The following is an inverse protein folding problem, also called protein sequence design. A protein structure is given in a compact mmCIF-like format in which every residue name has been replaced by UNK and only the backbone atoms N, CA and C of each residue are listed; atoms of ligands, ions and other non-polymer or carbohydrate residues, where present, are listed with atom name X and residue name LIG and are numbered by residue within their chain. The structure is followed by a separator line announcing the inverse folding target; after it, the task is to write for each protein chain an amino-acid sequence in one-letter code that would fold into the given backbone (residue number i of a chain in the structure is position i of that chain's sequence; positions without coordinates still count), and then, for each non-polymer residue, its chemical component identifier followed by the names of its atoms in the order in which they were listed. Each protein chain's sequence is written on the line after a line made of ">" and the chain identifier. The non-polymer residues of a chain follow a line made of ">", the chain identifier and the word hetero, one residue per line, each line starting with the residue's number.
data_IF_382732271938
#
_entry.id   IF_382732271938
#
_cell.length_a   1.000
_cell.length_b   1.000
_cell.length_c   1.000
_cell.angle_alpha   90.00
_cell.angle_beta   90.00
_cell.angle_gamma   90.00
#
_symmetry.space_group_name_H-M   'P 1'
#
loop_
_entity.id
_entity.type
_entity.pdbx_description
1 polymer ?
#
# COMPACT_ATOMS: atom_id res chain seq x y z
N UNK A 1 -38.05 4.41 34.19
CA UNK A 1 -38.71 4.11 35.04
C UNK A 1 -37.66 2.74 35.86
N UNK A 2 -37.49 1.76 35.34
CA UNK A 2 -36.65 0.89 35.85
C UNK A 2 -35.91 1.22 36.91
N UNK A 3 -34.63 2.11 36.18
CA UNK A 3 -33.82 2.91 37.76
C UNK A 3 -34.28 3.44 38.91
N UNK A 4 -35.60 4.14 38.47
CA UNK A 4 -35.94 4.55 39.64
C UNK A 4 -36.93 3.49 40.30
N UNK A 5 -37.26 2.78 40.34
CA UNK A 5 -37.15 1.68 40.54
C UNK A 5 -36.46 0.93 41.27
N UNK A 6 -34.58 1.18 41.55
CA UNK A 6 -34.25 0.83 42.38
C UNK A 6 -33.42 -0.79 40.97
N UNK A 7 -33.81 -0.97 39.79
CA UNK A 7 -33.44 -2.26 39.39
C UNK A 7 -32.42 -1.77 38.08
N UNK A 8 -31.10 -2.59 38.37
CA UNK A 8 -30.29 -2.45 37.34
C UNK A 8 -30.32 -3.00 36.16
N UNK A 9 -30.35 -2.39 35.17
CA UNK A 9 -30.70 -2.72 33.33
C UNK A 9 -29.61 -2.45 32.58
N UNK A 10 -28.55 -0.88 32.76
CA UNK A 10 -27.38 -1.14 32.49
C UNK A 10 -26.13 -0.75 32.88
N UNK A 11 -25.70 -1.59 32.99
CA UNK A 11 -24.18 -1.36 33.55
C UNK A 11 -23.54 -0.49 33.89
N UNK A 12 -22.85 0.15 32.62
CA UNK A 12 -22.17 1.32 32.83
C UNK A 12 -22.90 2.74 33.77
N UNK A 13 -24.09 2.69 32.86
CA UNK A 13 -24.67 3.83 33.56
C UNK A 13 -25.43 3.52 35.41
N UNK A 14 -25.59 2.69 35.66
CA UNK A 14 -25.67 1.66 37.04
C UNK A 14 -24.72 2.41 37.60
N UNK A 15 -23.75 2.17 37.44
CA UNK A 15 -22.33 2.79 37.96
C UNK A 15 -22.13 4.28 38.22
N UNK A 16 -22.68 4.74 37.29
CA UNK A 16 -22.50 6.52 37.59
C UNK A 16 -23.80 7.32 38.48
N UNK A 17 -23.34 8.20 38.77
CA UNK A 17 -24.48 9.38 39.42
C UNK A 17 -25.17 9.51 38.65
N UNK A 18 -26.55 9.61 38.89
CA UNK A 18 -27.65 10.26 38.07
C UNK A 18 -27.46 11.15 37.15
N UNK A 19 -27.01 12.28 37.91
CA UNK A 19 -25.85 13.70 37.22
C UNK A 19 -24.85 13.42 36.42
N UNK A 20 -23.83 12.47 36.69
CA UNK A 20 -23.59 12.07 35.25
C UNK A 20 -23.76 10.83 34.38
N UNK A 21 -24.23 10.54 34.62
CA UNK A 21 -25.59 9.52 33.66
C UNK A 21 -26.69 10.67 32.49
N UNK A 22 -26.88 11.70 32.94
CA UNK A 22 -28.06 12.22 32.41
C UNK A 22 -27.15 13.40 31.55
N UNK A 23 -26.13 14.28 32.48
CA UNK A 23 -25.40 14.80 31.51
C UNK A 23 -24.34 14.60 30.74
N UNK A 24 -23.77 12.97 30.56
CA UNK A 24 -23.06 12.54 29.72
C UNK A 24 -23.68 12.01 28.33
N UNK A 25 -25.36 11.43 28.71
CA UNK A 25 -26.78 10.87 27.78
C UNK A 25 -26.83 12.39 27.09
N UNK A 26 -26.95 13.54 27.36
CA UNK A 26 -27.05 14.93 26.97
C UNK A 26 -26.09 15.32 25.95
N UNK A 27 -25.02 15.07 26.19
CA UNK A 27 -23.66 15.83 25.87
C UNK A 27 -23.21 14.64 24.67
N UNK A 28 -23.19 13.72 24.73
CA UNK A 28 -22.86 12.83 23.75
C UNK A 28 -23.97 12.42 22.36
N UNK A 29 -25.30 13.11 23.03
CA UNK A 29 -26.05 12.93 22.26
C UNK A 29 -26.17 14.05 21.39
N UNK A 30 -26.05 15.56 21.96
CA UNK A 30 -25.87 16.74 20.97
C UNK A 30 -24.33 16.66 20.30
N UNK A 31 -23.58 15.58 20.46
CA UNK A 31 -22.17 15.93 19.69
C UNK A 31 -22.48 14.78 18.59
N UNK A 32 -23.40 13.35 18.65
CA UNK A 32 -23.88 12.70 17.51
C UNK A 32 -24.79 13.54 16.49
N UNK A 33 -25.65 13.91 17.34
CA UNK A 33 -27.20 14.82 16.66
C UNK A 33 -26.53 16.07 15.67
N UNK A 34 -25.63 16.92 16.49
CA UNK A 34 -25.23 18.43 16.00
C UNK A 34 -24.12 18.70 15.19
N UNK A 35 -23.41 17.56 15.96
CA UNK A 35 -21.73 17.92 15.90
C UNK A 35 -20.99 19.06 16.72
N UNK A 36 -19.80 19.23 17.18
CA UNK A 36 -19.05 19.77 17.90
C UNK A 36 -19.20 20.77 18.36
N UNK A 37 -19.92 22.10 17.34
CA UNK A 37 -19.90 23.15 17.36
C UNK A 37 -21.05 23.38 18.26
N UNK A 38 -22.11 22.60 18.11
CA UNK A 38 -23.51 22.68 18.99
C UNK A 38 -23.62 22.87 20.12
N UNK A 39 -23.99 24.37 20.81
CA UNK A 39 -23.99 23.86 22.36
C UNK A 39 -25.75 23.72 22.35
N UNK A 40 -25.79 23.38 23.73
CA UNK A 40 -27.11 22.83 24.49
C UNK A 40 -28.21 23.87 24.88
N UNK A 41 -27.77 25.03 25.05
CA UNK A 41 -28.32 26.51 25.44
C UNK A 41 -28.79 27.21 24.45
N UNK A 42 -28.83 26.60 22.96
CA UNK A 42 -28.94 26.81 21.64
C UNK A 42 -29.72 25.95 21.14
N UNK A 43 -30.23 25.23 21.80
CA UNK A 43 -31.28 23.97 21.03
C UNK A 43 -32.51 24.52 21.25
N UNK A 44 -33.93 24.11 20.67
CA UNK A 44 -34.88 23.90 20.88
C UNK A 44 -35.50 22.52 21.68
N UNK A 45 -36.71 23.11 22.03
CA UNK A 45 -36.90 21.70 22.91
C UNK A 45 -36.69 20.13 22.25
N UNK A 46 -37.39 20.53 20.82
CA UNK A 46 -37.05 19.38 20.32
C UNK A 46 -36.27 18.11 20.24
N UNK A 47 -35.04 19.28 19.66
CA UNK A 47 -33.75 18.91 19.77
C UNK A 47 -33.35 18.62 20.81
N UNK A 48 -33.49 19.12 22.07
CA UNK A 48 -32.97 18.16 23.09
C UNK A 48 -33.61 17.03 23.41
N UNK A 49 -34.64 16.62 23.15
CA UNK A 49 -35.54 15.34 23.33
C UNK A 49 -34.63 14.47 22.22
N UNK A 50 -34.74 15.16 20.56
CA UNK A 50 -33.91 14.00 19.98
C UNK A 50 -32.39 13.67 20.55
N UNK A 51 -31.28 14.71 21.34
CA UNK A 51 -30.83 14.23 21.58
C UNK A 51 -30.39 13.97 22.77
N UNK A 52 -31.59 13.86 23.30
CA UNK A 52 -31.63 13.04 24.69
C UNK A 52 -31.64 11.91 24.36
N UNK A 53 -32.58 11.18 23.01
CA UNK A 53 -32.58 10.01 22.86
C UNK A 53 -31.31 9.09 22.25
N UNK A 54 -30.87 9.85 21.57
CA UNK A 54 -29.54 9.39 20.45
C UNK A 54 -28.41 9.36 21.61
N UNK A 55 -28.63 10.11 22.68
CA UNK A 55 -27.09 9.82 23.72
C UNK A 55 -27.89 8.65 24.29
N UNK A 56 -29.05 8.15 24.60
CA UNK A 56 -29.72 6.99 25.52
C UNK A 56 -29.34 6.07 24.69
N UNK A 57 -29.55 5.70 23.65
CA UNK A 57 -28.93 4.79 22.56
C UNK A 57 -27.61 4.90 22.94
N UNK A 58 -26.88 5.49 22.90
CA UNK A 58 -25.31 4.98 22.65
C UNK A 58 -25.08 4.69 24.50
N UNK A 59 -25.31 5.28 25.50
CA UNK A 59 -24.75 5.21 26.74
C UNK A 59 -25.75 4.05 27.16
N UNK A 60 -27.07 3.32 26.98
CA UNK A 60 -27.54 1.85 27.37
C UNK A 60 -26.04 0.98 26.93
N UNK A 61 -26.32 1.17 25.84
CA UNK A 61 -24.96 -0.10 25.49
C UNK A 61 -23.15 -0.06 26.30
N UNK A 62 -23.06 1.56 27.26
CA UNK A 62 -21.94 1.24 27.97
C UNK A 62 -21.13 1.33 26.91
N UNK A 63 -19.94 1.34 28.09
CA UNK A 63 -18.72 1.94 27.57
C UNK A 63 -18.64 1.40 25.88
N UNK A 64 -18.54 0.80 25.26
CA UNK A 64 -18.56 0.39 23.83
C UNK A 64 -19.38 1.09 22.97
N UNK A 65 -20.66 1.64 23.08
CA UNK A 65 -21.25 2.25 22.42
C UNK A 65 -20.60 3.88 22.68
N UNK A 66 -20.34 4.50 23.60
CA UNK A 66 -19.57 5.70 23.80
C UNK A 66 -18.24 5.30 22.96
N UNK A 67 -17.75 4.28 23.46
CA UNK A 67 -16.25 4.47 22.29
C UNK A 67 -16.50 4.39 20.82
N UNK A 68 -18.04 3.68 20.27
CA UNK A 68 -17.81 3.18 18.91
C UNK A 68 -18.11 5.25 18.44
N UNK A 69 -19.27 5.58 18.95
CA UNK A 69 -19.33 6.98 18.87
C UNK A 69 -18.56 7.92 18.68
N UNK A 70 -17.63 8.11 19.77
CA UNK A 70 -16.22 8.54 19.90
C UNK A 70 -15.50 8.74 18.23
N UNK A 71 -15.38 6.87 18.07
CA UNK A 71 -14.67 7.09 16.88
C UNK A 71 -15.39 6.89 15.99
N UNK A 72 -16.33 7.05 15.33
CA UNK A 72 -17.44 7.46 14.62
C UNK A 72 -17.17 9.02 13.94
N UNK A 73 -17.17 9.73 15.53
CA UNK A 73 -17.16 10.92 15.59
C UNK A 73 -15.52 11.69 14.65
N UNK A 74 -14.63 11.12 15.51
CA UNK A 74 -13.39 10.43 14.66
C UNK A 74 -13.18 11.05 13.28
N UNK A 75 -13.61 9.60 12.73
CA UNK A 75 -13.70 9.34 10.95
C UNK A 75 -13.94 10.31 11.07
N UNK A 76 -15.21 11.34 11.12
CA UNK A 76 -15.77 12.15 9.95
C UNK A 76 -14.64 13.61 9.73
N UNK A 77 -13.56 13.73 10.67
CA UNK A 77 -12.57 14.37 10.11
C UNK A 77 -11.23 14.07 9.36
N UNK A 78 -11.18 12.62 8.26
CA UNK A 78 -10.75 11.64 7.92
C UNK A 78 -10.43 13.05 6.48
N UNK A 79 -11.46 13.99 6.24
CA UNK A 79 -10.81 14.67 5.07
C UNK A 79 -10.75 15.98 5.38
N UNK A 80 -10.48 15.84 6.78
CA UNK A 80 -9.92 17.18 7.16
C UNK A 80 -8.75 17.80 6.75
N UNK A 81 -8.24 18.99 6.61
CA UNK A 81 -7.09 19.53 6.50
C UNK A 81 -6.33 20.02 7.73
N UNK A 82 -4.71 19.06 7.95
CA UNK A 82 -4.24 19.06 8.63
C UNK A 82 -4.43 18.25 10.09
N UNK A 83 -3.63 18.53 11.14
CA UNK A 83 -4.05 17.51 12.11
C UNK A 83 -4.84 17.62 13.30
N UNK A 84 -6.44 17.62 13.14
CA UNK A 84 -7.23 18.56 14.39
C UNK A 84 -7.29 18.66 15.54
N UNK A 85 -7.40 18.66 16.45
CA UNK A 85 -6.86 18.75 18.32
C UNK A 85 -8.15 18.73 18.68
N UNK A 86 -8.35 17.65 19.88
CA UNK A 86 -9.34 16.64 20.57
C UNK A 86 -10.78 17.78 20.63
N UNK A 87 -10.02 18.95 21.18
CA UNK A 87 -11.08 20.55 20.96
C UNK A 87 -12.14 20.45 19.77
N UNK A 88 -11.49 20.22 18.85
CA UNK A 88 -11.99 20.37 17.30
C UNK A 88 -12.90 19.26 16.95
N UNK A 89 -12.34 18.20 17.34
CA UNK A 89 -13.20 16.79 16.80
C UNK A 89 -14.70 16.29 17.76
N UNK A 90 -14.52 17.04 18.95
CA UNK A 90 -15.24 16.44 19.89
C UNK A 90 -15.48 18.08 20.50
N UNK A 91 -15.37 19.10 20.47
CA UNK A 91 -16.32 20.44 20.47
C UNK A 91 -16.06 20.61 21.80
N UNK A 92 -17.60 20.74 22.05
CA UNK A 92 -18.75 21.02 23.12
C UNK A 92 -18.28 20.11 24.17
N UNK A 93 -18.49 18.95 23.91
CA UNK A 93 -18.52 17.52 24.83
C UNK A 93 -17.05 17.57 25.14
N UNK A 94 -15.78 18.05 24.58
CA UNK A 94 -14.82 17.68 25.40
C UNK A 94 -14.74 19.02 26.28
N UNK A 95 -15.07 20.28 25.85
CA UNK A 95 -15.27 21.40 26.84
C UNK A 95 -15.68 21.02 27.95
N UNK A 96 -16.89 20.85 28.05
CA UNK A 96 -18.20 20.84 29.21
C UNK A 96 -16.88 19.82 30.17
N UNK A 97 -16.66 18.31 29.46
CA UNK A 97 -16.13 17.62 30.35
C UNK A 97 -14.30 18.19 30.73
N UNK A 98 -13.70 18.50 30.38
CA UNK A 98 -12.73 19.71 30.14
C UNK A 98 -12.56 20.77 31.16
N UNK A 99 -13.69 21.53 30.94
CA UNK A 99 -13.91 23.47 32.39
C UNK A 99 -14.96 22.76 33.00
N UNK A 100 -15.56 21.68 33.61
CA UNK A 100 -16.61 22.14 34.80
C UNK A 100 -16.37 22.72 35.72
N UNK A 101 -16.92 23.96 35.28
CA UNK A 101 -16.34 25.29 36.29
C UNK A 101 -17.69 24.92 37.93
N UNK A 102 -18.19 23.80 38.01
CA UNK A 102 -19.01 23.63 38.61
C UNK A 102 -18.43 22.43 40.00
N UNK A 103 -17.03 22.11 39.88
CA UNK A 103 -16.35 20.91 40.69
C UNK A 103 -17.51 19.94 40.57
N UNK A 104 -18.04 19.48 39.80
CA UNK A 104 -18.88 18.31 39.62
C UNK A 104 -17.78 16.88 38.61
N UNK A 105 -17.78 16.05 39.61
CA UNK A 105 -16.96 14.68 38.86
C UNK A 105 -17.67 14.14 37.41
N UNK A 106 -16.94 14.67 36.26
CA UNK A 106 -17.85 13.97 35.13
C UNK A 106 -17.34 12.30 35.01
N UNK A 107 -17.54 11.92 35.93
CA UNK A 107 -17.48 10.34 36.16
C UNK A 107 -16.35 9.52 35.00
N UNK A 108 -17.28 8.25 34.70
CA UNK A 108 -15.95 7.48 34.35
C UNK A 108 -15.96 7.75 32.18
N UNK A 109 -16.77 8.56 32.23
CA UNK A 109 -17.02 8.95 30.80
C UNK A 109 -15.68 10.11 30.38
N UNK A 110 -14.70 10.64 31.47
CA UNK A 110 -13.82 11.31 31.19
C UNK A 110 -12.60 10.65 30.84
N UNK A 111 -12.60 9.40 31.32
CA UNK A 111 -11.87 8.39 31.33
C UNK A 111 -11.79 7.53 29.93
N UNK A 112 -13.35 6.97 29.69
CA UNK A 112 -13.18 6.59 28.14
C UNK A 112 -12.93 7.65 26.98
N UNK A 113 -13.20 9.11 27.35
CA UNK A 113 -12.84 9.80 26.00
C UNK A 113 -10.93 10.36 26.33
N UNK A 114 -10.94 10.02 27.49
CA UNK A 114 -9.20 10.01 27.12
C UNK A 114 -8.60 9.15 26.63
N UNK A 115 -8.89 7.87 27.00
CA UNK A 115 -8.42 6.50 26.33
C UNK A 115 -8.53 6.58 24.92
N UNK A 116 -9.91 7.18 24.46
CA UNK A 116 -10.06 7.30 22.89
C UNK A 116 -9.21 8.17 22.22
N UNK A 117 -9.07 9.65 22.72
CA UNK A 117 -7.77 10.42 22.31
C UNK A 117 -6.26 9.71 22.38
N UNK A 118 -6.05 9.21 23.43
CA UNK A 118 -4.85 8.61 23.13
C UNK A 118 -4.09 7.03 22.17
N UNK A 119 -5.38 6.67 22.29
CA UNK A 119 -5.50 5.80 21.53
C UNK A 119 -5.61 6.10 19.93
N UNK A 120 -5.87 7.01 19.31
CA UNK A 120 -6.46 7.71 17.70
C UNK A 120 -5.62 8.70 17.82
N UNK A 121 -5.69 9.65 18.57
CA UNK A 121 -4.76 11.11 18.83
C UNK A 121 -3.26 11.27 18.53
N UNK A 122 -2.50 11.84 17.76
CA UNK A 122 -1.18 12.01 18.40
C UNK A 122 -0.51 13.43 18.97
N UNK A 123 -0.38 13.26 20.38
CA UNK A 123 -0.36 14.42 21.23
C UNK A 123 1.51 13.93 21.56
N UNK A 124 1.85 15.28 22.15
CA UNK A 124 3.00 15.99 22.58
C UNK A 124 2.82 15.30 23.83
N UNK A 125 4.09 14.90 24.94
CA UNK A 125 4.88 14.46 25.94
C UNK A 125 4.17 15.87 26.73
N UNK A 126 3.77 15.74 27.90
CA UNK A 126 3.03 17.05 28.79
C UNK A 126 1.74 17.60 28.60
N UNK A 127 1.21 17.28 27.68
CA UNK A 127 -0.23 17.21 27.18
C UNK A 127 -1.10 17.45 28.24
N UNK A 128 -1.84 18.41 28.89
CA UNK A 128 -3.23 17.85 30.04
C UNK A 128 -4.37 17.69 29.32
N UNK A 129 -4.70 16.38 29.63
CA UNK A 129 -6.37 15.92 29.31
C UNK A 129 -7.10 15.66 30.34
N UNK A 130 -8.22 16.72 30.42
CA UNK A 130 -9.61 15.90 31.24
C UNK A 130 -8.86 15.72 32.66
N UNK A 131 -7.68 16.56 33.71
CA UNK A 131 -7.11 16.22 34.50
C UNK A 131 -5.93 15.66 34.68
N UNK A 132 -5.92 14.89 33.67
CA UNK A 132 -4.39 13.73 33.47
C UNK A 132 -3.29 14.57 32.39
N UNK A 133 -2.36 14.46 32.89
CA UNK A 133 -1.02 14.62 32.15
C UNK A 133 -0.56 13.25 31.29
N UNK A 134 -0.79 13.81 30.25
CA UNK A 134 0.44 12.53 29.01
C UNK A 134 1.60 12.58 29.74
N UNK A 135 2.28 11.37 30.30
CA UNK A 135 3.53 11.46 30.58
C UNK A 135 4.43 11.45 29.58
N UNK A 136 4.30 10.54 28.34
CA UNK A 136 5.01 10.15 27.01
C UNK A 136 3.99 9.95 26.22
N UNK A 137 4.60 10.89 25.18
CA UNK A 137 4.00 10.44 23.68
C UNK A 137 3.41 8.59 23.11
N UNK A 138 3.04 8.53 22.48
CA UNK A 138 2.31 7.10 22.32
C UNK A 138 2.00 7.16 21.11
N UNK A 139 1.63 8.05 19.96
CA UNK A 139 1.15 7.96 18.79
C UNK A 139 2.16 9.16 18.14
N UNK A 140 2.63 8.81 16.86
CA UNK A 140 3.11 10.01 15.58
C UNK A 140 2.60 9.79 14.55
N UNK A 141 2.16 11.14 14.01
CA UNK A 141 1.59 11.51 12.57
C UNK A 141 2.93 11.58 12.19
N UNK A 142 2.78 11.52 10.85
CA UNK A 142 4.29 11.80 10.01
C UNK A 142 4.47 13.34 9.90
N UNK A 143 3.67 14.37 9.94
CA UNK A 143 4.00 15.84 10.38
C UNK A 143 5.20 15.42 11.90
N UNK A 144 4.10 15.16 12.98
CA UNK A 144 4.83 14.73 14.22
C UNK A 144 6.19 14.99 14.18
N UNK A 145 6.32 13.36 13.78
CA UNK A 145 7.58 12.55 13.58
C UNK A 145 8.72 13.01 12.89
N UNK A 146 8.04 13.59 12.06
CA UNK A 146 9.21 14.39 10.89
C UNK A 146 9.17 15.67 11.41
N UNK A 147 8.89 16.58 12.41
CA UNK A 147 9.34 18.17 13.35
C UNK A 147 10.48 17.31 14.60
N UNK A 148 9.74 16.15 14.94
CA UNK A 148 10.72 15.91 16.47
C UNK A 148 12.17 15.40 15.82
N UNK A 149 12.18 14.82 14.61
CA UNK A 149 13.53 14.50 14.23
C UNK A 149 14.45 15.10 13.03
N UNK A 150 13.62 16.14 13.11
CA UNK A 150 13.90 17.34 11.75
C UNK A 150 14.14 16.51 10.69
N UNK A 151 13.31 15.95 9.94
CA UNK A 151 13.23 15.23 8.84
C UNK A 151 12.41 15.72 7.71
N UNK A 152 12.33 15.86 6.34
CA UNK A 152 11.46 16.03 5.28
C UNK A 152 10.66 15.30 5.54
N UNK A 153 9.30 15.73 5.72
CA UNK A 153 8.00 15.09 6.11
C UNK A 153 7.60 14.44 4.30
N UNK A 154 8.17 14.61 3.39
CA UNK A 154 7.84 14.10 1.88
C UNK A 154 8.35 12.87 2.03
N UNK A 155 9.34 12.73 2.52
CA UNK A 155 10.49 11.73 2.14
C UNK A 155 10.16 10.31 3.38
N UNK A 156 9.60 11.09 4.88
CA UNK A 156 9.60 10.31 5.52
C UNK A 156 8.13 9.45 5.23
N UNK A 157 7.01 10.43 4.35
CA UNK A 157 5.69 9.72 4.49
C UNK A 157 6.22 8.48 3.41
N UNK A 158 6.84 8.61 2.35
CA UNK A 158 7.03 7.60 1.56
C UNK A 158 7.90 6.06 1.98
N UNK A 159 9.01 6.45 2.93
CA UNK A 159 9.24 5.07 3.48
C UNK A 159 8.76 4.70 4.75
N UNK A 160 7.39 5.13 5.43
CA UNK A 160 6.46 4.83 5.84
C UNK A 160 5.39 3.95 5.11
N UNK A 161 5.26 4.73 4.06
CA UNK A 161 4.34 4.05 3.15
C UNK A 161 4.79 2.67 2.42
N UNK A 162 6.46 3.13 2.71
CA UNK A 162 7.23 1.26 1.72
C UNK A 162 7.44 0.53 2.97
N UNK A 163 7.10 0.62 4.02
CA UNK A 163 6.93 0.17 5.27
C UNK A 163 5.64 -0.23 6.09
N UNK A 164 4.24 0.14 5.21
CA UNK A 164 3.70 -0.34 5.39
C UNK A 164 2.84 0.07 6.61
N UNK A 165 3.33 1.11 7.18
CA UNK A 165 3.20 1.56 8.58
C UNK A 165 2.06 2.59 8.19
N UNK A 166 1.80 3.24 7.28
CA UNK A 166 0.75 4.13 6.66
C UNK A 166 0.38 3.78 5.19
N UNK A 167 -0.93 4.16 5.13
CA UNK A 167 -1.56 3.36 4.04
C UNK A 167 -0.90 4.90 3.06
N UNK A 168 -1.10 4.30 1.68
CA UNK A 168 -0.60 5.22 0.77
C UNK A 168 -1.92 6.66 0.35
N UNK A 169 -3.13 6.03 0.95
CA UNK A 169 -4.03 7.29 0.82
C UNK A 169 -4.24 7.60 2.48
N UNK A 170 -3.74 7.21 3.31
CA UNK A 170 -3.78 7.41 4.97
C UNK A 170 -4.47 9.13 4.95
N UNK A 171 -5.36 9.66 5.83
CA UNK A 171 -5.25 10.99 6.27
C UNK A 171 -3.90 11.65 6.80
N UNK A 172 -3.95 13.13 6.79
CA UNK A 172 -3.15 14.34 7.56
C UNK A 172 -2.89 13.41 9.00
N UNK A 173 -3.64 13.28 9.48
CA UNK A 173 -3.39 12.84 10.89
C UNK A 173 -3.86 11.70 11.38
N UNK A 174 -3.71 10.89 10.65
CA UNK A 174 -3.30 9.23 10.30
C UNK A 174 -2.13 8.95 12.06
N UNK A 175 -2.47 8.32 12.84
CA UNK A 175 -1.90 8.13 14.01
C UNK A 175 -0.97 6.77 14.05
N UNK A 176 0.48 6.42 14.19
CA UNK A 176 0.98 5.29 14.44
C UNK A 176 1.76 5.24 15.69
N UNK A 177 2.07 4.08 16.74
CA UNK A 177 2.87 4.10 17.50
C UNK A 177 3.86 4.46 16.99
N UNK A 178 4.52 4.75 18.21
CA UNK A 178 6.29 5.99 18.53
C UNK A 178 7.05 4.67 17.89
N UNK A 179 7.16 3.69 18.67
CA UNK A 179 8.16 2.39 17.90
C UNK A 179 8.64 2.35 16.47
N UNK A 180 7.04 1.97 16.14
CA UNK A 180 7.18 2.11 14.57
C UNK A 180 8.04 2.60 13.74
N UNK A 181 7.60 4.19 14.44
CA UNK A 181 7.90 5.78 13.64
C UNK A 181 9.64 5.63 13.96
N UNK A 182 9.86 5.02 14.96
CA UNK A 182 11.58 5.04 14.80
C UNK A 182 12.57 4.37 14.65
N UNK A 183 11.81 3.37 14.21
CA UNK A 183 12.73 1.86 13.19
C UNK A 183 12.82 2.87 12.17
N UNK A 184 11.83 3.11 11.58
CA UNK A 184 11.30 3.87 10.34
C UNK A 184 12.70 5.02 9.84
N UNK A 185 12.39 6.22 10.97
CA UNK A 185 13.59 6.95 11.02
C UNK A 185 15.17 6.70 10.65
N UNK A 186 15.60 5.81 11.21
CA UNK A 186 16.68 4.88 11.04
C UNK A 186 17.31 5.22 9.62
N UNK A 187 16.04 4.36 8.90
CA UNK A 187 16.16 4.35 7.36
C UNK A 187 16.66 5.08 6.88
N UNK A 188 15.41 6.00 7.11
CA UNK A 188 15.34 7.96 6.31
C UNK A 188 16.96 8.26 6.95
N UNK A 189 17.18 8.38 7.66
CA UNK A 189 19.12 8.32 7.90
C UNK A 189 20.13 7.84 7.32
N UNK A 190 19.43 6.68 6.79
CA UNK A 190 20.71 5.96 6.61
C UNK A 190 20.36 5.47 3.85
N UNK A 191 19.41 6.51 4.05
CA UNK A 191 19.09 6.48 2.22
C UNK A 191 20.45 6.36 1.55
N UNK A 192 20.49 5.18 0.49
CA UNK A 192 21.23 5.84 -0.59
C UNK A 192 20.18 5.53 -1.88
N UNK A 193 21.23 6.53 -2.23
CA UNK A 193 20.16 7.16 -4.16
C UNK A 193 20.84 6.09 -4.71
N UNK A 194 19.55 5.79 -5.55
CA UNK A 194 19.43 4.62 -6.67
C UNK A 194 20.64 4.54 -7.82
N UNK A 195 21.27 5.79 -8.02
CA UNK A 195 22.17 6.34 -8.80
C UNK A 195 23.55 5.94 -8.62
N UNK A 196 23.83 5.81 -7.16
CA UNK A 196 25.22 5.05 -6.75
C UNK A 196 24.89 3.85 -6.52
N UNK A 197 23.75 3.34 -6.41
CA UNK A 197 23.91 1.41 -6.29
C UNK A 197 25.02 0.77 -6.78
N UNK A 198 25.28 1.35 -8.64
CA UNK A 198 25.95 0.53 -9.46
C UNK A 198 27.51 0.51 -9.41
N UNK A 199 28.56 1.96 -9.07
CA UNK A 199 29.31 1.92 -8.12
C UNK A 199 29.69 1.03 -6.72
N UNK A 200 28.46 0.96 -5.62
CA UNK A 200 28.57 0.41 -4.28
C UNK A 200 28.65 -1.10 -4.73
N UNK A 201 27.88 -1.78 -5.59
CA UNK A 201 27.44 -2.99 -5.92
C UNK A 201 28.13 -3.49 -6.82
N UNK A 202 29.18 -2.82 -7.48
CA UNK A 202 30.18 -2.94 -8.32
C UNK A 202 29.24 -4.12 -9.65
N UNK A 203 28.11 -3.22 -10.50
CA UNK A 203 27.55 -4.09 -10.95
C UNK A 203 27.08 -3.28 -11.83
N UNK A 204 26.43 -3.70 -12.90
CA UNK A 204 25.55 -2.88 -14.13
C UNK A 204 24.07 -2.73 -13.81
N UNK A 205 23.94 -1.55 -14.55
CA UNK A 205 22.66 -0.54 -14.40
C UNK A 205 21.30 -1.81 -14.52
N UNK A 206 21.56 -2.70 -15.44
CA UNK A 206 19.95 -3.59 -15.49
C UNK A 206 20.04 -3.98 -14.25
N UNK A 207 20.89 -4.82 -13.56
CA UNK A 207 21.21 -5.75 -12.74
C UNK A 207 20.16 -4.89 -11.49
N UNK A 208 20.73 -3.74 -11.48
CA UNK A 208 19.99 -3.09 -10.42
C UNK A 208 18.15 -2.61 -10.30
N UNK A 209 17.95 -3.01 -11.73
CA UNK A 209 16.44 -2.80 -12.11
C UNK A 209 15.96 -3.71 -11.77
N UNK A 210 16.77 -4.91 -11.43
CA UNK A 210 15.93 -6.36 -11.99
C UNK A 210 15.82 -6.67 -9.79
N UNK A 211 17.07 -6.32 -9.35
CA UNK A 211 16.84 -6.94 -7.52
C UNK A 211 15.47 -5.78 -7.27
N UNK A 212 15.05 -4.75 -7.65
CA UNK A 212 13.82 -4.13 -7.74
C UNK A 212 12.18 -4.62 -8.00
N UNK A 213 12.41 -5.41 -9.52
CA UNK A 213 11.63 -6.24 -10.12
C UNK A 213 11.63 -7.36 -8.97
N UNK A 214 12.66 -8.35 -8.70
CA UNK A 214 12.43 -9.11 -8.11
C UNK A 214 12.24 -9.17 -6.49
N UNK A 215 11.94 -8.17 -6.00
CA UNK A 215 11.93 -7.49 -5.08
C UNK A 215 13.17 -8.01 -3.56
N UNK A 216 14.36 -7.94 -4.22
CA UNK A 216 15.11 -8.28 -3.58
C UNK A 216 15.86 -6.82 -2.72
N UNK A 217 15.54 -5.84 -3.62
CA UNK A 217 15.82 -4.78 -2.44
C UNK A 217 14.74 -3.53 -2.76
N UNK A 218 14.13 -2.96 -1.70
CA UNK A 218 12.84 -2.28 -1.77
C UNK A 218 13.10 -0.56 -1.98
N UNK A 219 12.59 -0.13 -3.24
CA UNK A 219 12.98 1.32 -3.44
C UNK A 219 11.68 2.19 -2.65
N UNK A 220 12.26 3.39 -2.33
CA UNK A 220 11.83 4.07 -1.57
C UNK A 220 12.00 5.31 -2.68
N UNK A 221 10.73 5.82 -2.57
CA UNK A 221 9.73 6.75 -3.56
C UNK A 221 10.10 8.21 -3.24
N UNK A 222 10.70 8.75 -3.26
CA UNK A 222 10.79 10.50 -2.64
C UNK A 222 10.13 11.12 -3.80
N UNK A 223 8.66 11.29 -3.84
CA UNK A 223 7.90 12.20 -4.23
C UNK A 223 5.94 11.89 -4.57
N UNK A 224 5.49 12.94 -5.20
CA UNK A 224 4.40 12.31 -4.85
C UNK A 224 3.62 12.18 -5.89
N UNK A 225 2.54 11.76 -6.08
CA UNK A 225 1.92 10.07 -6.63
C UNK A 225 1.35 11.14 -8.18
N UNK A 226 2.09 10.99 -9.22
CA UNK A 226 1.79 11.77 -10.39
C UNK A 226 3.08 12.76 -11.27
N UNK A 227 4.20 12.82 -10.33
CA UNK A 227 5.77 13.35 -10.95
C UNK A 227 6.34 11.98 -12.00
N UNK A 228 5.81 12.79 -13.56
CA UNK A 228 6.64 12.11 -14.40
C UNK A 228 8.60 12.35 -13.93
N UNK A 229 9.09 11.18 -14.35
CA UNK A 229 10.70 10.79 -14.18
C UNK A 229 11.04 9.82 -12.79
N UNK A 230 11.99 8.90 -13.18
CA UNK A 230 12.39 8.21 -12.32
C UNK A 230 12.02 8.59 -10.56
N UNK A 231 10.70 7.77 -10.48
CA UNK A 231 10.12 7.25 -9.24
C UNK A 231 10.60 6.97 -7.82
N UNK A 232 11.96 6.11 -8.19
CA UNK A 232 12.66 5.16 -7.40
C UNK A 232 13.85 5.90 -7.27
N UNK A 233 14.19 6.47 -6.34
CA UNK A 233 15.09 7.36 -5.96
C UNK A 233 16.29 7.37 -4.68
N UNK A 234 15.87 6.10 -4.08
CA UNK A 234 16.68 5.68 -2.78
C UNK A 234 16.39 4.00 -2.42
N UNK A 235 16.95 3.68 -1.38
CA UNK A 235 17.20 2.22 -0.85
C UNK A 235 17.38 2.50 0.30
N UNK A 236 17.58 1.85 1.18
CA UNK A 236 18.09 1.76 2.76
C UNK A 236 19.63 1.11 2.32
N UNK A 237 20.79 1.51 3.20
CA UNK A 237 21.63 0.73 2.93
C UNK A 237 21.80 -0.23 4.08
N UNK A 238 21.07 -0.52 4.68
CA UNK A 238 21.17 -1.52 5.66
C UNK A 238 20.85 -2.76 4.76
N UNK A 239 19.29 -2.75 3.91
CA UNK A 239 19.15 -3.60 3.05
C UNK A 239 19.77 -4.10 2.35
N UNK A 240 20.85 -2.84 1.51
CA UNK A 240 21.98 -3.26 0.65
C UNK A 240 23.09 -4.34 1.13
N UNK A 241 23.44 -3.72 2.20
CA UNK A 241 24.31 -4.71 3.10
C UNK A 241 24.15 -5.74 3.41
N UNK A 242 22.56 -5.73 3.83
CA UNK A 242 22.15 -7.14 4.38
C UNK A 242 22.15 -8.38 2.75
N UNK A 243 21.81 -7.94 1.82
CA UNK A 243 21.58 -8.14 0.51
C UNK A 243 23.03 -8.81 0.32
N UNK A 244 24.03 -8.30 0.20
CA UNK A 244 25.43 -8.71 -0.35
C UNK A 244 25.92 -9.31 0.99
N UNK A 245 25.49 -8.95 2.25
CA UNK A 245 26.07 -10.21 3.29
C UNK A 245 25.71 -11.71 3.16
N UNK A 246 24.29 -11.24 2.75
CA UNK A 246 23.62 -12.47 2.30
C UNK A 246 24.68 -13.52 1.28
N UNK A 247 24.72 -12.89 -0.08
CA UNK A 247 25.23 -13.50 -1.24
C UNK A 247 26.75 -13.97 -0.38
N UNK A 248 27.65 -13.24 0.19
CA UNK A 248 29.27 -13.12 0.14
C UNK A 248 28.89 -14.28 1.44
N UNK A 249 28.31 -14.93 2.30
CA UNK A 249 27.92 -15.89 3.09
C UNK A 249 27.98 -17.31 2.38
N UNK A 250 27.51 -17.34 1.07
CA UNK A 250 27.63 -18.34 0.28
C UNK A 250 28.56 -18.35 -0.67
N UNK A 251 29.68 -17.86 -0.43
CA UNK A 251 30.82 -17.54 -1.02
C UNK A 251 32.08 -17.82 -0.84
N UNK A 252 32.83 -18.37 -1.12
CA UNK A 252 34.51 -19.17 -0.12
C UNK A 252 35.48 -17.72 -0.46
N UNK A 253 36.19 -16.67 0.89
CA UNK A 253 37.04 -16.18 0.43
C UNK A 253 38.39 -16.96 -0.53
N UNK A 254 38.87 -16.31 -1.82
CA UNK A 254 39.91 -16.61 -2.02
C UNK A 254 40.85 -15.07 -2.65
N UNK A 255 41.96 -15.55 -2.47
CA UNK A 255 42.93 -14.20 -2.87
C UNK A 255 43.35 -14.52 -4.83
N UNK A 256 43.43 -15.69 -4.98
CA UNK A 256 43.60 -16.04 -6.91
C UNK A 256 41.84 -16.47 -6.98
N UNK A 257 41.61 -16.20 -8.17
CA UNK A 257 40.29 -16.92 -8.53
C UNK A 257 40.55 -18.14 -9.62
N UNK A 258 40.38 -19.25 -10.26
CA UNK A 258 40.66 -19.93 -10.92
C UNK A 258 40.58 -19.23 -12.35
N UNK A 259 41.03 -19.46 -13.57
CA UNK A 259 40.76 -18.93 -14.73
C UNK A 259 39.29 -18.87 -15.12
N UNK A 260 38.44 -20.23 -15.18
CA UNK A 260 37.06 -20.64 -15.60
C UNK A 260 35.98 -19.57 -14.84
N UNK A 261 36.46 -19.19 -13.52
CA UNK A 261 35.13 -18.87 -12.53
C UNK A 261 35.32 -17.26 -13.52
N UNK A 262 33.87 -16.90 -13.61
CA UNK A 262 33.69 -15.36 -14.31
C UNK A 262 32.58 -15.08 -13.24
N UNK A 263 32.49 -13.41 -13.19
CA UNK A 263 31.46 -12.44 -12.44
C UNK A 263 30.24 -12.55 -13.01
N UNK A 264 29.00 -12.57 -12.01
CA UNK A 264 27.67 -12.63 -12.42
C UNK A 264 27.41 -12.64 -13.68
N UNK A 265 27.05 -11.22 -14.40
CA UNK A 265 27.14 -10.57 -15.37
C UNK A 265 27.59 -11.36 -16.66
N UNK A 266 28.87 -12.20 -16.59
CA UNK A 266 29.37 -13.00 -17.62
C UNK A 266 29.21 -14.11 -17.57
N UNK A 267 28.48 -15.14 -16.17
CA UNK A 267 28.02 -15.95 -15.95
C UNK A 267 26.52 -16.24 -16.63
N UNK A 268 25.71 -14.94 -16.79
CA UNK A 268 24.74 -14.59 -16.82
C UNK A 268 24.11 -14.87 -18.34
N UNK A 269 25.22 -13.91 -19.35
CA UNK A 269 25.67 -13.97 -20.54
C UNK A 269 25.89 -15.44 -21.60
N UNK A 270 26.81 -16.31 -20.52
CA UNK A 270 27.37 -17.64 -20.85
C UNK A 270 26.59 -18.35 -20.75
N UNK A 271 25.38 -18.55 -20.18
CA UNK A 271 24.76 -19.31 -19.20
C UNK A 271 23.11 -18.74 -19.87
N UNK A 272 22.93 -18.04 -21.12
CA UNK A 272 21.97 -17.02 -21.95
C UNK A 272 20.56 -16.87 -20.70
N UNK A 273 21.14 -16.46 -19.65
CA UNK A 273 19.57 -16.13 -18.46
C UNK A 273 19.91 -14.50 -17.90
N UNK A 274 18.79 -13.86 -17.12
CA UNK A 274 18.51 -12.92 -16.64
C UNK A 274 19.96 -13.19 -15.64
N UNK A 275 20.84 -12.06 -15.18
CA UNK A 275 21.49 -11.64 -14.29
C UNK A 275 20.96 -11.82 -12.75
N UNK A 276 20.12 -11.18 -12.38
CA UNK A 276 19.19 -11.66 -11.56
C UNK A 276 18.59 -13.11 -10.67
N UNK A 277 18.88 -14.38 -12.34
CA UNK A 277 18.45 -15.41 -11.85
C UNK A 277 19.63 -16.23 -11.23
N UNK A 278 20.50 -15.63 -11.66
CA UNK A 278 21.86 -15.86 -10.94
C UNK A 278 22.35 -15.65 -9.59
N UNK A 279 21.89 -13.98 -9.61
CA UNK A 279 21.77 -14.18 -8.10
C UNK A 279 20.65 -14.72 -6.98
N UNK A 280 19.51 -15.04 -7.81
CA UNK A 280 18.96 -15.99 -7.22
C UNK A 280 19.05 -17.79 -6.83
N UNK A 281 19.93 -17.91 -7.79
CA UNK A 281 20.67 -19.29 -7.77
C UNK A 281 21.68 -19.31 -6.25
N UNK A 282 22.36 -18.46 -5.81
CA UNK A 282 23.34 -18.23 -5.17
C UNK A 282 22.70 -18.01 -3.97
N UNK A 283 21.45 -16.91 -3.84
CA UNK A 283 20.68 -16.94 -2.25
C UNK A 283 20.18 -18.12 -2.38
N UNK A 284 19.30 -18.93 -2.97
CA UNK A 284 18.94 -20.56 -2.94
C UNK A 284 19.94 -21.50 -2.37
N UNK A 285 21.38 -21.25 -2.64
CA UNK A 285 22.38 -22.16 -2.31
C UNK A 285 21.87 -23.00 -3.76
N UNK A 286 21.76 -23.01 -4.82
CA UNK A 286 21.90 -24.18 -5.68
C UNK A 286 23.31 -24.20 -6.45
N UNK A 287 23.88 -23.03 -6.22
CA UNK A 287 25.26 -23.47 -6.67
C UNK A 287 26.60 -23.82 -5.07
N UNK A 288 27.24 -24.36 -5.80
CA UNK A 288 28.60 -25.23 -4.77
C UNK A 288 29.50 -24.48 -5.40
N UNK A 289 30.15 -23.69 -6.93
CA UNK A 289 31.50 -23.10 -6.85
C UNK A 289 31.07 -21.59 -6.67
N UNK A 290 30.97 -21.35 -5.76
CA UNK A 290 30.89 -19.61 -5.29
C UNK A 290 32.26 -19.13 -5.11
N UNK A 291 32.65 -18.41 -5.67
CA UNK A 291 34.17 -17.50 -4.70
C UNK A 291 33.63 -16.43 -4.76
N UNK A 292 34.22 -15.41 -3.86
CA UNK A 292 34.59 -14.10 -3.40
C UNK A 292 36.24 -13.59 -3.76
N UNK A 293 36.24 -13.00 -3.91
CA UNK A 293 38.02 -12.47 -4.44
C UNK A 293 37.55 -11.28 -2.97
N UNK A 294 39.10 -11.55 -2.07
CA UNK A 294 39.49 -11.05 -1.44
C UNK A 294 39.56 -9.48 -2.07
N UNK A 295 39.26 -8.61 -1.06
CA UNK A 295 39.35 -7.14 -1.44
C UNK A 295 38.50 -6.42 -2.47
N UNK A 296 37.70 -7.55 -2.91
CA UNK A 296 36.22 -7.17 -3.90
C UNK A 296 35.13 -6.96 -2.82
N UNK A 297 34.71 -5.66 -3.42
CA UNK A 297 33.11 -5.42 -2.52
C UNK A 297 31.89 -5.85 -3.42
N UNK A 298 30.44 -6.33 -2.86
CA UNK A 298 29.71 -5.67 -3.42
C UNK A 298 29.43 -6.83 -4.79
N UNK A 299 28.25 -7.01 -5.30
CA UNK A 299 27.98 -8.51 -6.06
C UNK A 299 29.14 -8.73 -7.01
N UNK A 300 29.64 -7.63 -8.11
CA UNK A 300 30.98 -8.18 -8.94
C UNK A 300 31.98 -8.69 -8.40
N UNK A 301 32.23 -9.05 -7.51
CA UNK A 301 32.86 -9.59 -6.79
C UNK A 301 32.92 -11.16 -6.54
N UNK A 302 31.89 -11.72 -7.02
CA UNK A 302 31.44 -12.54 -6.68
C UNK A 302 31.77 -13.31 -8.27
N UNK A 303 32.58 -14.73 -8.22
CA UNK A 303 33.15 -15.35 -9.95
C UNK A 303 32.23 -16.77 -9.19
N UNK A 304 31.49 -17.36 -10.13
CA UNK A 304 31.08 -18.82 -10.40
C UNK A 304 31.45 -19.37 -11.48
N UNK A 305 31.12 -20.46 -11.73
CA UNK A 305 30.82 -21.44 -12.93
C UNK A 305 29.79 -21.29 -13.73
N UNK A 306 30.08 -20.55 -14.98
CA UNK A 306 28.75 -20.34 -16.20
C UNK A 306 28.51 -21.78 -16.60
N UNK A 307 28.91 -22.73 -16.17
CA UNK A 307 28.14 -24.57 -17.07
C UNK A 307 27.22 -24.70 -15.58
N UNK A 308 27.59 -24.50 -14.31
CA UNK A 308 26.72 -24.82 -13.44
C UNK A 308 25.34 -24.17 -13.45
N UNK A 309 25.54 -22.86 -13.48
CA UNK A 309 24.34 -21.69 -13.74
C UNK A 309 23.78 -22.35 -14.84
N UNK A 310 23.89 -22.74 -15.73
CA UNK A 310 23.19 -23.27 -17.03
C UNK A 310 22.24 -24.30 -16.80
N UNK A 311 23.17 -25.05 -16.04
CA UNK A 311 22.59 -26.30 -15.37
C UNK A 311 21.10 -26.44 -14.64
N UNK A 312 21.37 -25.25 -13.87
CA UNK A 312 20.92 -25.08 -12.63
C UNK A 312 19.36 -24.19 -13.63
N UNK A 313 19.66 -23.53 -14.10
CA UNK A 313 18.75 -22.48 -14.73
C UNK A 313 17.73 -23.36 -15.93
N UNK A 314 18.03 -24.18 -16.24
CA UNK A 314 17.03 -25.00 -17.17
C UNK A 314 16.00 -25.71 -16.00
N UNK A 315 16.74 -26.02 -15.13
CA UNK A 315 15.35 -26.40 -14.03
C UNK A 315 14.67 -25.87 -13.96
N UNK A 316 14.07 -24.23 -14.38
CA UNK A 316 13.01 -23.08 -14.34
C UNK A 316 12.32 -22.68 -15.60
N UNK A 317 12.96 -22.96 -16.86
CA UNK A 317 12.47 -22.72 -17.94
C UNK A 317 10.96 -23.01 -17.95
N UNK A 318 10.19 -23.66 -17.11
CA UNK A 318 8.57 -23.98 -17.61
C UNK A 318 8.27 -22.77 -17.42
N UNK A 319 8.41 -21.77 -16.13
CA UNK A 319 8.07 -20.84 -15.57
C UNK A 319 8.48 -19.29 -15.85
N UNK A 320 8.16 -18.57 -15.76
CA UNK A 320 8.11 -16.97 -16.24
C UNK A 320 8.78 -16.33 -15.03
N UNK A 321 9.73 -15.58 -15.32
CA UNK A 321 10.38 -14.64 -14.30
C UNK A 321 9.04 -13.59 -13.88
N UNK A 322 9.06 -12.82 -12.99
CA UNK A 322 8.06 -11.41 -12.73
C UNK A 322 8.77 -10.83 -13.59
N UNK A 323 9.49 -10.16 -14.54
CA UNK A 323 9.95 -9.61 -15.71
C UNK A 323 9.04 -10.05 -17.31
N UNK A 324 9.64 -11.79 -16.82
CA UNK A 324 8.86 -12.03 -18.30
C UNK A 324 7.43 -12.04 -18.04
N UNK A 325 6.49 -12.70 -16.84
CA UNK A 325 4.91 -12.60 -16.46
C UNK A 325 4.16 -10.91 -16.64
N UNK A 326 5.42 -9.97 -16.39
CA UNK A 326 4.52 -8.50 -16.91
C UNK A 326 5.01 -8.56 -18.14
N UNK A 327 6.19 -8.52 -18.42
CA UNK A 327 6.45 -8.19 -19.94
C UNK A 327 4.88 -8.47 -20.93
N UNK A 328 4.50 -10.09 -20.75
CA UNK A 328 3.64 -11.05 -21.19
C UNK A 328 2.19 -9.92 -21.47
N UNK A 329 2.10 -9.53 -19.82
CA UNK A 329 0.75 -8.98 -19.68
C UNK A 329 0.67 -7.59 -20.48
N UNK A 330 2.14 -6.83 -20.29
CA UNK A 330 2.33 -5.42 -20.88
C UNK A 330 2.05 -4.58 -19.75
N UNK A 331 2.44 -4.49 -18.69
CA UNK A 331 1.35 -4.18 -17.72
C UNK A 331 2.97 -3.37 -16.91
N UNK A 332 3.07 -2.75 -16.10
CA UNK A 332 4.10 -2.02 -15.20
C UNK A 332 4.60 -3.06 -14.40
N UNK A 333 5.44 -2.91 -13.94
CA UNK A 333 6.01 -3.78 -12.65
C UNK A 333 5.22 -3.73 -11.43
N UNK A 334 5.17 -2.60 -10.75
CA UNK A 334 4.23 -1.87 -9.80
C UNK A 334 2.60 -2.87 -9.69
N UNK A 335 2.19 -2.41 -10.97
CA UNK A 335 1.17 -2.94 -11.32
C UNK A 335 0.88 -4.60 -11.07
N UNK A 336 1.85 -5.57 -12.05
CA UNK A 336 2.11 -6.41 -11.89
C UNK A 336 2.27 -7.45 -10.14
N UNK A 337 2.82 -6.26 -9.33
CA UNK A 337 2.99 -6.98 -7.86
C UNK A 337 1.83 -6.70 -7.02
N UNK A 338 0.94 -5.33 -7.66
CA UNK A 338 0.05 -5.38 -6.88
C UNK A 338 -1.28 -6.19 -6.48
N UNK A 339 -0.83 -6.77 -7.97
CA UNK A 339 -2.38 -7.52 -8.62
C UNK A 339 -2.05 -9.39 -7.62
N UNK A 340 -0.68 -9.57 -7.08
CA UNK A 340 -0.45 -10.35 -6.53
C UNK A 340 -0.57 -10.35 -5.23
N UNK A 341 -0.44 -8.82 -4.14
CA UNK A 341 -0.03 -8.35 -2.68
C UNK A 341 -1.96 -7.86 -2.49
N UNK A 342 -2.59 -7.13 -3.28
CA UNK A 342 -3.95 -6.49 -3.25
C UNK A 342 -4.88 -7.45 -3.65
N UNK A 343 -5.59 -8.68 -2.96
CA UNK A 343 -6.30 -9.15 -4.26
C UNK A 343 -7.67 -8.97 -2.71
N UNK A 344 -9.00 -9.21 -4.06
CA UNK A 344 -10.28 -9.57 -3.72
C UNK A 344 -9.68 -11.14 -5.01
N UNK A 345 -10.54 -12.23 -4.52
CA UNK A 345 -9.86 -13.56 -5.22
C UNK A 345 -10.29 -13.54 -7.04
N UNK A 346 -11.25 -12.56 -7.09
CA UNK A 346 -11.45 -13.04 -8.22
C UNK A 346 -10.22 -12.27 -9.30
N UNK A 347 -9.78 -11.61 -9.05
CA UNK A 347 -8.79 -10.89 -10.13
C UNK A 347 -7.30 -10.61 -9.97
N UNK A 348 -6.89 -11.73 -8.82
CA UNK A 348 -5.63 -11.97 -8.61
C UNK A 348 -4.93 -12.58 -9.66
N UNK A 349 -3.57 -12.57 -9.46
CA UNK A 349 -2.29 -13.04 -10.46
C UNK A 349 -1.57 -13.76 -9.41
N UNK A 350 -1.99 -15.41 -9.15
CA UNK A 350 -1.48 -16.29 -8.63
C UNK A 350 -0.03 -16.26 -8.78
N UNK A 351 1.20 -16.30 -8.02
CA UNK A 351 2.63 -16.19 -7.55
C UNK A 351 2.95 -17.88 -7.15
N UNK A 352 3.38 -18.64 -7.63
CA UNK A 352 4.40 -19.94 -7.45
C UNK A 352 5.72 -19.44 -6.47
N UNK A 353 6.56 -20.28 -5.99
CA UNK A 353 7.39 -19.73 -5.18
C UNK A 353 7.88 -20.82 -5.29
N UNK A 354 9.26 -21.09 -6.00
CA UNK A 354 10.39 -22.35 -6.03
C UNK A 354 11.04 -21.77 -4.64
N UNK A 355 11.47 -22.77 -3.99
CA UNK A 355 12.44 -22.67 -2.59
C UNK A 355 14.04 -23.60 -3.34
N UNK A 356 14.84 -22.68 -2.62
CA UNK A 356 16.42 -23.27 -2.99
C UNK A 356 16.03 -24.42 -1.72
N UNK A 357 17.36 -25.69 -2.30
CA UNK A 357 17.90 -26.50 -1.47
C UNK A 357 18.20 -26.32 0.06
N UNK A 358 17.93 -24.90 0.67
CA UNK A 358 18.37 -24.18 1.56
C UNK A 358 16.53 -23.82 2.68
N UNK A 359 15.38 -23.81 1.90
CA UNK A 359 14.19 -23.66 2.10
C UNK A 359 14.54 -21.96 2.64
N UNK A 360 15.26 -21.20 2.59
CA UNK A 360 15.72 -19.93 3.32
C UNK A 360 14.73 -18.91 2.08
N UNK A 361 15.33 -19.13 0.59
CA UNK A 361 15.58 -18.20 -0.21
C UNK A 361 14.27 -18.44 -1.13
N UNK A 362 13.48 -17.77 -1.52
CA UNK A 362 12.02 -18.00 -2.63
C UNK A 362 12.34 -17.18 -3.66
N UNK A 363 11.89 -17.63 -4.95
CA UNK A 363 12.36 -17.07 -6.29
C UNK A 363 10.49 -17.24 -6.54
N UNK A 364 10.50 -16.10 -7.17
CA UNK A 364 8.82 -15.81 -7.85
C UNK A 364 8.83 -16.41 -8.88
N UNK A 365 7.97 -17.00 -9.20
CA UNK A 365 7.79 -17.98 -10.04
C UNK A 365 6.20 -17.72 -11.05
N UNK A 366 5.75 -17.64 -12.08
CA UNK A 366 4.92 -17.31 -12.72
C UNK A 366 4.44 -18.66 -13.75
N UNK A 367 3.53 -19.55 -13.63
CA UNK A 367 2.93 -20.33 -14.40
C UNK A 367 2.65 -19.64 -15.88
N UNK A 368 3.02 -19.98 -16.99
CA UNK A 368 2.35 -20.03 -18.34
C UNK A 368 0.92 -20.01 -18.35
N UNK A 369 0.58 -21.11 -17.90
CA UNK A 369 -0.93 -20.82 -18.04
C UNK A 369 -1.85 -20.34 -16.98
N UNK A 370 -1.07 -19.88 -16.24
CA UNK A 370 -1.86 -18.57 -14.84
C UNK A 370 -1.80 -17.37 -16.02
N UNK A 371 -0.56 -16.83 -16.60
CA UNK A 371 -0.78 -16.01 -17.38
C UNK A 371 -1.70 -15.60 -18.30
N UNK A 372 -1.63 -16.90 -19.27
CA UNK A 372 -2.55 -17.22 -20.45
C UNK A 372 -4.29 -17.10 -19.80
N UNK A 373 -4.68 -17.55 -18.94
CA UNK A 373 -5.76 -17.66 -18.02
C UNK A 373 -6.12 -16.21 -17.37
N UNK A 374 -5.37 -15.28 -17.19
CA UNK A 374 -5.41 -14.15 -16.90
C UNK A 374 -5.54 -13.03 -17.90
N UNK A 375 -4.54 -13.22 -19.01
CA UNK A 375 -5.33 -12.61 -19.91
C UNK A 375 -6.07 -12.68 -20.90
N UNK A 376 -6.61 -14.35 -20.71
CA UNK A 376 -8.37 -14.41 -21.45
C UNK A 376 -9.28 -13.84 -20.26
N UNK A 377 -9.05 -13.86 -18.98
CA UNK A 377 -10.17 -13.40 -18.56
C UNK A 377 -10.30 -11.45 -18.27
N UNK A 378 -8.85 -11.00 -18.55
CA UNK A 378 -9.00 -9.50 -17.93
C UNK A 378 -8.25 -8.76 -19.01
N UNK A 379 -8.30 -8.03 -19.25
CA UNK A 379 -7.64 -6.88 -20.21
C UNK A 379 -8.10 -5.32 -19.51
N UNK A 380 -6.20 -4.87 -19.66
CA UNK A 380 -6.48 -3.18 -19.38
C UNK A 380 -6.67 -2.16 -20.48
N UNK A 381 -6.96 -1.09 -19.92
CA UNK A 381 -7.23 -0.04 -20.99
C UNK A 381 -6.01 0.70 -21.96
N UNK A 382 -4.67 0.26 -21.18
CA UNK A 382 -3.85 0.92 -21.93
C UNK A 382 -3.57 -0.46 -23.44
N UNK A 383 -3.63 -1.82 -23.14
CA UNK A 383 -3.98 -2.52 -24.25
C UNK A 383 -5.02 -2.65 -25.23
N UNK A 384 -6.30 -1.91 -24.60
CA UNK A 384 -6.94 -1.75 -25.97
C UNK A 384 -6.83 -0.82 -26.06
N UNK A 385 -6.21 0.38 -26.25
CA UNK A 385 -5.18 1.41 -26.96
C UNK A 385 -4.13 0.78 -27.77
N UNK A 386 -4.04 0.17 -27.78
CA UNK A 386 -2.71 -0.12 -28.73
C UNK A 386 -3.37 -1.38 -29.20
N UNK A 387 -4.45 -2.11 -29.23
CA UNK A 387 -4.89 -3.19 -29.94
C UNK A 387 -5.75 -1.64 -31.47
N UNK A 388 -6.66 -1.09 -31.06
CA UNK A 388 -7.24 0.00 -31.66
C UNK A 388 -7.35 1.32 -32.38
N UNK A 389 -5.72 1.26 -31.22
CA UNK A 389 -5.10 2.75 -32.18
C UNK A 389 -5.81 4.17 -31.29
N UNK A 390 -6.81 4.10 -30.21
CA UNK A 390 -7.07 4.97 -29.39
C UNK A 390 -6.19 5.90 -28.23
N UNK A 391 -6.89 6.68 -27.80
CA UNK A 391 -6.80 7.40 -26.75
C UNK A 391 -7.13 7.01 -25.45
N UNK A 392 -6.62 6.64 -24.32
CA UNK A 392 -7.06 6.16 -23.29
C UNK A 392 -8.50 7.08 -22.66
N UNK A 393 -8.63 7.72 -22.23
CA UNK A 393 -9.86 8.82 -22.33
C UNK A 393 -11.08 8.62 -23.02
N UNK A 394 -10.92 8.49 -24.44
CA UNK A 394 -11.78 7.56 -25.23
C UNK A 394 -12.26 6.42 -24.88
N UNK A 395 -11.22 5.43 -24.52
CA UNK A 395 -11.27 4.09 -24.31
C UNK A 395 -12.61 3.89 -23.36
N UNK A 396 -11.97 4.42 -22.03
CA UNK A 396 -12.58 4.75 -20.96
C UNK A 396 -14.12 5.34 -21.48
N UNK A 397 -13.69 6.40 -21.37
CA UNK A 397 -15.35 7.03 -22.47
C UNK A 397 -15.97 6.24 -23.15
N UNK A 398 -16.04 5.46 -23.59
CA UNK A 398 -16.87 4.54 -24.28
C UNK A 398 -17.12 3.29 -23.74
N UNK A 399 -16.44 3.13 -23.00
CA UNK A 399 -17.06 1.57 -22.00
C UNK A 399 -17.80 2.45 -20.79
N UNK A 400 -17.73 3.72 -20.08
CA UNK A 400 -18.61 4.04 -19.43
C UNK A 400 -19.95 4.25 -19.86
N UNK A 401 -20.22 4.64 -20.72
CA UNK A 401 -21.37 4.98 -21.42
C UNK A 401 -22.31 3.70 -22.09
N UNK A 402 -21.03 3.09 -21.95
CA UNK A 402 -22.41 1.38 -21.93
C UNK A 402 -22.37 0.64 -20.90
N UNK A 403 -22.55 1.00 -19.66
CA UNK A 403 -22.46 1.10 -18.80
C UNK A 403 -20.90 -0.14 -17.85
N UNK A 404 -20.56 -0.52 -18.88
CA UNK A 404 -19.28 -1.49 -18.35
C UNK A 404 -18.20 -0.50 -17.67
N UNK A 405 -17.91 -1.33 -16.38
CA UNK A 405 -17.01 -0.36 -15.29
C UNK A 405 -15.52 -1.14 -14.82
N UNK A 406 -14.72 -1.15 -14.91
CA UNK A 406 -13.43 -1.56 -14.48
C UNK A 406 -13.68 -2.50 -13.07
N UNK A 407 -13.06 -3.82 -13.10
CA UNK A 407 -13.32 -3.97 -11.83
C UNK A 407 -12.47 -4.01 -10.87
N UNK A 408 -11.46 -3.45 -11.36
CA UNK A 408 -9.79 -2.75 -10.38
C UNK A 408 -9.95 -1.56 -10.89
N UNK A 409 -9.65 -0.37 -10.48
CA UNK A 409 -9.62 1.08 -10.06
C UNK A 409 -8.10 1.11 -10.61
N UNK A 410 -7.93 2.16 -11.19
CA UNK A 410 -6.24 2.65 -11.35
C UNK A 410 -5.55 2.83 -9.96
N UNK A 411 -6.82 3.73 -9.37
CA UNK A 411 -6.73 4.63 -8.11
C UNK A 411 -6.15 3.06 -7.20
N UNK A 412 -6.53 1.93 -7.19
CA UNK A 412 -6.17 0.66 -6.34
C UNK A 412 -4.93 0.19 -6.76
N UNK A 413 -4.66 -0.14 -7.97
CA UNK A 413 -3.57 -0.96 -8.67
C UNK A 413 -2.69 -0.31 -9.41
N UNK A 414 -3.05 0.69 -9.75
CA UNK A 414 -2.52 1.80 -11.51
C UNK A 414 -2.86 1.39 -12.03
N UNK A 415 -3.64 1.04 -12.88
CA UNK A 415 -4.06 0.59 -14.29
C UNK A 415 -6.00 0.28 -13.72
N UNK A 416 -6.79 0.48 -15.26
CA UNK A 416 -7.63 0.09 -15.28
C UNK A 416 -7.96 -1.38 -15.80
N UNK A 417 -8.32 -2.36 -15.02
CA UNK A 417 -8.71 -3.75 -15.73
C UNK A 417 -10.10 -3.85 -16.05
N UNK A 418 -10.53 -4.62 -16.89
CA UNK A 418 -12.01 -5.13 -17.07
C UNK A 418 -11.75 -6.26 -18.04
N UNK A 419 -13.34 -7.43 -17.29
CA UNK A 419 -13.12 -8.64 -17.51
C UNK A 419 -13.85 -8.34 -19.44
N UNK A 420 -12.82 -9.68 -19.84
CA UNK A 420 -13.05 -9.49 -21.35
C UNK A 420 -14.37 -9.92 -21.69
N UNK A 421 -15.34 -10.49 -21.02
CA UNK A 421 -16.57 -11.33 -20.87
C UNK A 421 -17.52 -9.95 -21.39
N UNK A 422 -17.65 -9.15 -20.59
CA UNK A 422 -18.27 -7.86 -20.53
C UNK A 422 -17.68 -7.12 -21.53
N UNK A 423 -16.50 -7.05 -22.33
CA UNK A 423 -16.41 -6.36 -23.38
C UNK A 423 -16.31 -7.32 -25.22
N UNK A 424 -16.82 -8.41 -24.97
CA UNK A 424 -17.04 -9.17 -25.65
C UNK A 424 -18.59 -9.06 -26.03
N UNK A 425 -19.24 -8.94 -25.09
CA UNK A 425 -20.72 -8.48 -25.34
C UNK A 425 -21.04 -7.01 -26.03
N UNK A 426 -20.12 -5.76 -25.66
CA UNK A 426 -19.57 -4.79 -26.27
C UNK A 426 -18.92 -5.19 -27.57
N UNK A 427 -18.61 -5.92 -28.33
CA UNK A 427 -17.59 -6.34 -29.25
C UNK A 427 -18.81 -6.79 -30.34
N UNK A 428 -19.60 -7.83 -30.10
CA UNK A 428 -20.82 -8.27 -30.89
C UNK A 428 -21.59 -7.55 -31.63
N UNK A 429 -21.43 -6.27 -30.94
CA UNK A 429 -22.34 -5.13 -31.07
C UNK A 429 -22.18 -3.49 -32.47
N UNK A 430 -21.09 -4.17 -33.18
CA UNK A 430 -20.40 -3.61 -34.30
C UNK A 430 -19.78 -2.08 -34.19
N UNK A 431 -18.67 -1.81 -34.58
CA UNK A 431 -17.84 -1.01 -35.37
C UNK A 431 -17.24 0.13 -33.81
N UNK A 432 -17.31 -0.62 -32.83
CA UNK A 432 -17.16 0.00 -31.34
C UNK A 432 -15.88 1.25 -31.25
N UNK A 433 -14.65 0.84 -32.02
CA UNK A 433 -13.44 0.82 -31.79
C UNK A 433 -12.68 1.57 -32.90
N UNK A 434 -13.96 1.82 -34.09
CA UNK A 434 -13.12 2.12 -35.40
C UNK A 434 -13.34 3.78 -35.04
N UNK A 435 -12.71 4.73 -35.85
CA UNK A 435 -12.73 5.66 -35.53
C UNK A 435 -13.95 6.02 -36.58
N UNK A 436 -15.32 6.82 -36.82
CA UNK A 436 -15.73 6.84 -37.82
C UNK A 436 -14.97 7.80 -39.10
N UNK A 437 -14.86 7.36 -40.42
CA UNK A 437 -14.43 8.09 -41.35
C UNK A 437 -14.76 9.48 -40.85
N UNK A 438 -13.93 10.21 -41.09
CA UNK A 438 -14.24 12.13 -41.63
C UNK A 438 -14.77 12.04 -42.91
N UNK A 439 -15.75 11.90 -43.09
CA UNK A 439 -16.62 12.60 -44.27
C UNK A 439 -16.43 13.44 -44.53
N UNK A 440 -15.61 14.25 -45.26
CA UNK A 440 -15.43 15.30 -46.38
C UNK A 440 -16.06 14.36 -47.50
N UNK A 441 -17.04 14.89 -48.08
CA UNK A 441 -17.93 14.49 -49.14
C UNK A 441 -16.96 13.34 -50.39
N UNK A 442 -18.19 12.79 -50.94
CA UNK A 442 -17.55 11.97 -52.33
C UNK A 442 -17.53 10.55 -52.18
N UNK A 443 -18.89 9.47 -52.26
CA UNK A 443 -19.11 8.90 -52.92
C UNK A 443 -18.23 7.82 -53.95
N UNK A 444 -17.68 6.10 -52.94
CA UNK A 444 -17.84 5.50 -54.23
C UNK A 444 -18.01 3.95 -53.00
N UNK A 445 -18.84 3.14 -53.60
CA UNK A 445 -19.53 2.09 -53.57
C UNK A 445 -17.86 1.04 -53.95
N UNK A 446 -17.09 -0.09 -52.83
CA UNK A 446 -15.83 -0.50 -53.46
C UNK A 446 -16.10 -1.66 -52.43
N UNK A 447 -16.17 -2.98 -52.59
CA UNK A 447 -16.26 -3.98 -52.19
C UNK A 447 -15.26 -4.90 -51.25
N UNK A 448 -15.98 -5.27 -49.82
CA UNK A 448 -15.24 -5.55 -48.87
C UNK A 448 -14.12 -7.20 -49.70
N UNK A 449 -12.75 -7.26 -49.29
CA UNK A 449 -12.11 -8.10 -49.37
C UNK A 449 -12.19 -8.97 -48.33
N UNK A 450 -12.62 -10.02 -48.38
CA UNK A 450 -12.75 -11.50 -47.57
C UNK A 450 -11.15 -11.76 -47.66
N UNK A 451 -10.54 -11.53 -46.65
CA UNK A 451 -9.42 -12.14 -46.98
C UNK A 451 -9.01 -13.42 -45.95
N UNK A 452 -8.89 -14.51 -46.28
CA UNK A 452 -8.89 -15.95 -45.74
C UNK A 452 -7.21 -15.92 -44.61
N UNK A 453 -7.80 -17.48 -43.56
CA UNK A 453 -7.26 -17.70 -43.39
C UNK A 453 -6.25 -18.59 -44.22
N UNK A 454 -4.32 -18.37 -43.97
CA UNK A 454 -3.74 -19.24 -44.47
C UNK A 454 -3.29 -20.20 -43.40
N UNK A 455 -3.22 -21.70 -43.66
CA UNK A 455 -2.34 -22.75 -42.86
C UNK A 455 -0.58 -22.27 -43.38
N UNK A 456 -0.32 -22.87 -41.94
CA UNK A 456 1.27 -23.42 -41.56
C UNK A 456 1.66 -24.59 -43.24
N UNK A 457 2.81 -24.48 -43.53
CA UNK A 457 3.46 -25.68 -44.25
C UNK A 457 4.68 -25.75 -43.48
N UNK A 458 4.52 -27.29 -42.98
CA UNK A 458 6.23 -27.92 -42.58
C UNK A 458 6.88 -27.58 -42.74
#
# INVERSE_FOLDING_TARGET
>A
MRRLNGESSFEWLDAQTLDQATRTTELAGVLVAFGPDQKLPESTSDDRDYAGRVGFELTARGENGIREALKAQFSKFDDATGTPGPRKIFGYFYNALAHSKSLKDPGDVARILRDVIIENIALPAGTKMLGVELAERCLHTVASLAKEQILDSRTLRSVLVAADIVPQHAPAHFAFPVEKGREVTQCVKRIVHVISLPKQLNCKRPLIDFLFVDRLLTPIYCGGPGTRGRTQKAVDREEVAMLVGRLHARAVEVEVADCELVPVSKAAEKAKVPAVSVVHLILGGFLERVVRLAGQKGIGGLLMDPAEVKLHASAFTTSLSPTGAFGALKIPREVGWNLVDQNSEDVSLPVAYVFGPNGEHRIPQFDLAVVSDFMARFIHSARITEQYGLQVREVVSRLKRRGIFPVLLRAEIGEDFYRFSELKAAFLLGNFWHKPPRFSGRVMLEKWPVCPLKPAVV
#
